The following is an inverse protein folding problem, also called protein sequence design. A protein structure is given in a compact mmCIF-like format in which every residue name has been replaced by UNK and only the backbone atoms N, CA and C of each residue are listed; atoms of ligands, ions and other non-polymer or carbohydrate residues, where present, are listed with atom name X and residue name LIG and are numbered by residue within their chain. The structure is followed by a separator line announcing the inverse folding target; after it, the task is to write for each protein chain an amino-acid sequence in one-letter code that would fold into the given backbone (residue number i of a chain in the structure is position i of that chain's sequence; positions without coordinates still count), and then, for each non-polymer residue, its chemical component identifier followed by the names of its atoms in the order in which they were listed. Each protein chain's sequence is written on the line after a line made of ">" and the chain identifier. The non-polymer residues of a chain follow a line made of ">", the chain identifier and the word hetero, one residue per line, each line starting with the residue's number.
data_IF_028020414100
#
_entry.id   IF_028020414100
#
_cell.length_a   1.000
_cell.length_b   1.000
_cell.length_c   1.000
_cell.angle_alpha   90.00
_cell.angle_beta   90.00
_cell.angle_gamma   90.00
#
_symmetry.space_group_name_H-M   'P 1'
#
loop_
_entity.id
_entity.type
_entity.pdbx_description
1 polymer ?
#
# COMPACT_ATOMS: atom_id res chain seq x y z
N UNK A 1 19.86 -49.60 -41.13
CA UNK A 1 18.03 -49.58 -41.92
C UNK A 1 17.66 -48.29 -40.71
N UNK A 2 18.26 -47.10 -41.43
CA UNK A 2 16.89 -46.57 -41.51
C UNK A 2 16.06 -45.64 -40.18
N UNK A 3 15.92 -44.73 -40.15
CA UNK A 3 14.78 -43.54 -40.72
C UNK A 3 15.28 -42.18 -39.61
N UNK A 4 15.52 -41.17 -39.81
CA UNK A 4 14.25 -40.44 -40.95
C UNK A 4 13.58 -39.63 -39.01
N UNK A 5 13.72 -38.49 -39.10
CA UNK A 5 13.66 -37.09 -39.09
C UNK A 5 12.61 -36.44 -39.64
N UNK A 6 12.32 -35.39 -38.44
CA UNK A 6 11.13 -34.52 -38.16
C UNK A 6 11.34 -33.29 -37.16
N UNK A 7 12.05 -32.48 -37.68
CA UNK A 7 10.72 -31.66 -38.23
C UNK A 7 10.53 -30.50 -37.18
N UNK A 8 11.53 -29.46 -36.69
CA UNK A 8 10.99 -28.42 -35.92
C UNK A 8 11.19 -27.40 -36.97
N UNK A 9 9.81 -26.44 -37.16
CA UNK A 9 9.60 -25.78 -37.85
C UNK A 9 8.41 -24.70 -36.46
N UNK A 10 8.87 -23.69 -36.39
CA UNK A 10 8.00 -22.34 -36.61
C UNK A 10 6.51 -22.75 -35.36
N UNK A 11 7.03 -21.60 -34.68
CA UNK A 11 6.27 -20.94 -33.93
C UNK A 11 6.52 -19.56 -33.09
N UNK A 12 7.28 -18.94 -33.64
CA UNK A 12 7.81 -17.45 -34.08
C UNK A 12 7.10 -16.35 -34.64
N UNK A 13 5.67 -15.64 -34.53
CA UNK A 13 5.21 -14.71 -34.88
C UNK A 13 3.86 -14.46 -34.91
N UNK A 14 3.90 -13.88 -34.01
CA UNK A 14 2.61 -12.31 -33.68
C UNK A 14 2.90 -12.36 -32.27
N UNK A 15 3.97 -11.15 -32.14
CA UNK A 15 4.04 -9.94 -30.87
C UNK A 15 4.77 -8.93 -31.64
N UNK A 16 4.42 -7.96 -32.45
CA UNK A 16 4.80 -7.33 -33.14
C UNK A 16 4.73 -5.59 -32.47
N UNK A 17 5.42 -5.13 -31.62
CA UNK A 17 5.08 -3.75 -31.48
C UNK A 17 3.94 -3.35 -30.86
N UNK A 18 4.59 -2.95 -29.71
CA UNK A 18 4.51 -1.38 -28.38
C UNK A 18 5.19 -1.33 -27.33
N UNK A 19 6.60 -1.27 -27.43
CA UNK A 19 7.69 -0.91 -26.04
C UNK A 19 8.51 -0.81 -26.67
N UNK A 20 9.06 0.27 -27.28
CA UNK A 20 10.59 0.81 -27.53
C UNK A 20 10.33 2.46 -27.53
N UNK A 21 10.67 2.43 -26.01
CA UNK A 21 11.25 3.63 -25.43
C UNK A 21 11.45 3.76 -23.56
N UNK A 22 12.20 3.33 -23.27
CA UNK A 22 12.78 3.35 -21.83
C UNK A 22 14.01 2.56 -21.20
N UNK A 23 14.85 1.51 -22.27
CA UNK A 23 15.83 1.13 -21.70
C UNK A 23 17.30 1.00 -22.52
N UNK A 24 16.99 2.22 -22.78
CA UNK A 24 18.99 2.42 -22.83
C UNK A 24 20.20 2.37 -22.17
N UNK A 25 20.77 1.60 -22.26
CA UNK A 25 22.45 1.42 -21.59
C UNK A 25 22.55 0.20 -20.15
N UNK A 26 22.25 -0.52 -20.92
CA UNK A 26 22.71 -1.67 -19.33
C UNK A 26 22.43 -3.04 -20.56
N UNK A 27 22.32 -3.16 -21.85
CA UNK A 27 22.39 -4.21 -22.55
C UNK A 27 23.28 -4.81 -23.46
N UNK A 28 24.18 -3.62 -23.49
CA UNK A 28 25.66 -3.42 -24.31
C UNK A 28 26.94 -3.94 -23.36
N UNK A 29 27.00 -4.00 -22.10
CA UNK A 29 27.93 -4.62 -21.50
C UNK A 29 27.66 -5.76 -21.18
N UNK A 30 26.90 -6.37 -20.89
CA UNK A 30 26.79 -7.62 -20.54
C UNK A 30 26.93 -8.46 -21.93
N UNK A 31 26.90 -7.99 -23.24
CA UNK A 31 27.56 -9.08 -24.67
C UNK A 31 28.93 -9.10 -25.18
N UNK A 32 29.18 -7.82 -24.60
CA UNK A 32 30.62 -7.66 -25.14
C UNK A 32 32.07 -8.73 -23.99
N UNK A 33 31.77 -8.93 -23.00
CA UNK A 33 32.60 -10.03 -22.41
C UNK A 33 32.47 -11.48 -22.49
N UNK A 34 31.80 -11.67 -23.21
CA UNK A 34 31.31 -13.30 -23.74
C UNK A 34 32.02 -13.74 -24.65
N UNK A 35 32.89 -12.76 -25.61
CA UNK A 35 33.28 -13.17 -27.57
C UNK A 35 35.14 -12.89 -26.85
N UNK A 36 35.61 -12.23 -26.04
CA UNK A 36 37.51 -12.40 -25.46
C UNK A 36 37.62 -13.29 -25.02
N UNK A 37 36.89 -14.30 -24.34
CA UNK A 37 37.44 -15.20 -23.20
C UNK A 37 38.08 -16.83 -23.77
N UNK A 38 37.73 -16.48 -25.30
CA UNK A 38 37.94 -17.84 -25.94
C UNK A 38 39.27 -17.72 -26.13
N UNK A 39 40.98 -17.24 -25.62
CA UNK A 39 41.84 -17.51 -26.42
C UNK A 39 42.78 -17.38 -25.45
N UNK A 40 42.64 -17.15 -23.94
CA UNK A 40 43.75 -17.18 -23.06
C UNK A 40 43.32 -17.70 -22.10
N UNK A 41 44.27 -19.29 -21.51
CA UNK A 41 43.87 -19.76 -20.69
C UNK A 41 43.27 -19.97 -19.14
N UNK A 42 42.30 -20.27 -18.85
CA UNK A 42 41.29 -20.09 -18.02
C UNK A 42 42.26 -20.18 -16.10
N UNK A 43 42.77 -18.56 -15.50
CA UNK A 43 42.76 -19.12 -14.47
C UNK A 43 41.84 -18.64 -13.59
N UNK A 44 41.93 -20.39 -12.96
CA UNK A 44 41.01 -20.90 -11.72
C UNK A 44 40.36 -20.07 -10.79
N UNK A 45 40.21 -18.96 -10.58
CA UNK A 45 39.82 -18.01 -9.67
C UNK A 45 39.07 -16.93 -10.67
N UNK A 46 38.44 -16.56 -11.47
CA UNK A 46 37.90 -15.56 -11.99
C UNK A 46 36.17 -15.96 -11.15
N UNK A 47 35.81 -17.04 -11.22
CA UNK A 47 34.53 -16.78 -10.08
C UNK A 47 34.37 -15.93 -8.62
N UNK A 48 36.01 -15.65 -8.30
CA UNK A 48 35.61 -14.42 -6.70
C UNK A 48 35.36 -12.87 -7.26
N UNK A 49 34.62 -12.39 -8.37
CA UNK A 49 34.71 -11.48 -8.86
C UNK A 49 33.40 -11.24 -9.00
N UNK A 50 32.11 -11.52 -9.38
CA UNK A 50 31.36 -11.83 -8.84
C UNK A 50 31.00 -10.97 -7.62
N UNK A 51 30.65 -9.76 -8.34
CA UNK A 51 30.46 -8.89 -7.28
C UNK A 51 29.43 -9.65 -5.67
N UNK A 52 29.91 -9.96 -4.73
CA UNK A 52 28.55 -10.65 -3.70
C UNK A 52 28.28 -8.94 -3.37
N UNK A 53 27.37 -8.77 -4.05
CA UNK A 53 26.58 -7.50 -3.91
C UNK A 53 25.67 -7.76 -2.19
N UNK A 54 26.31 -7.62 -1.33
CA UNK A 54 25.74 -8.10 -0.14
C UNK A 54 24.45 -7.86 -0.30
N UNK A 55 23.78 -8.85 0.22
CA UNK A 55 22.46 -9.03 0.46
C UNK A 55 21.85 -8.62 1.20
N UNK A 56 22.41 -7.76 2.23
CA UNK A 56 21.82 -6.75 2.95
C UNK A 56 21.73 -5.50 2.56
N UNK A 57 22.99 -5.10 1.87
CA UNK A 57 22.73 -3.88 0.39
C UNK A 57 21.71 -3.45 -0.39
N UNK A 58 21.66 -4.94 -1.06
CA UNK A 58 20.11 -5.57 -1.71
C UNK A 58 18.86 -5.07 -0.96
N UNK A 59 18.68 -6.01 -0.03
CA UNK A 59 17.94 -5.54 1.07
C UNK A 59 17.64 -4.48 1.57
N UNK A 60 18.56 -3.51 1.86
CA UNK A 60 18.19 -1.84 2.22
C UNK A 60 18.23 -0.87 0.97
N UNK A 61 18.53 -1.10 -0.13
CA UNK A 61 18.18 -0.53 -1.42
C UNK A 61 16.72 -0.62 -1.66
N UNK A 62 15.79 -1.78 -1.85
CA UNK A 62 14.88 -2.16 -1.95
C UNK A 62 13.96 -1.29 -0.93
N UNK A 63 14.22 -1.76 0.18
CA UNK A 63 13.76 -0.97 1.50
C UNK A 63 13.59 0.62 1.25
N UNK A 64 14.80 1.47 0.84
CA UNK A 64 15.08 3.01 0.38
C UNK A 64 13.88 2.79 -1.03
N UNK A 65 13.93 2.46 -2.04
CA UNK A 65 13.08 2.48 -3.17
C UNK A 65 11.84 2.52 -2.59
N UNK A 66 11.27 1.94 -1.81
CA UNK A 66 9.79 1.43 -1.54
C UNK A 66 9.28 2.99 -0.60
N UNK A 67 7.96 2.82 -0.59
CA UNK A 67 6.97 3.64 -0.12
C UNK A 67 8.00 3.73 1.92
N UNK A 68 7.92 5.19 2.55
CA UNK A 68 8.49 4.69 3.90
C UNK A 68 7.25 4.25 5.00
N UNK A 69 6.14 4.07 4.47
CA UNK A 69 5.16 3.21 5.04
C UNK A 69 5.21 1.80 5.22
N UNK A 70 5.85 1.64 4.51
CA UNK A 70 5.44 0.06 3.90
C UNK A 70 6.14 -1.10 5.38
N UNK A 71 5.53 -2.05 5.63
CA UNK A 71 5.97 -3.22 6.05
C UNK A 71 6.43 -4.09 5.39
N UNK A 72 7.33 -4.57 6.07
CA UNK A 72 8.42 -5.87 5.28
C UNK A 72 8.13 -7.29 6.08
N UNK A 73 8.54 -8.08 5.34
CA UNK A 73 8.56 -9.58 5.79
C UNK A 73 9.51 -10.53 5.29
N UNK A 74 10.00 -11.54 5.79
CA UNK A 74 11.30 -12.42 5.11
C UNK A 74 10.88 -12.75 3.48
N UNK A 75 9.08 -12.86 3.63
CA UNK A 75 8.83 -13.33 2.59
C UNK A 75 9.25 -12.78 1.52
N UNK A 76 9.03 -11.02 1.64
CA UNK A 76 9.48 -10.16 0.38
C UNK A 76 10.60 -10.08 -0.39
N UNK A 77 11.65 -10.68 0.35
CA UNK A 77 13.17 -10.51 0.02
C UNK A 77 13.69 -11.70 -0.34
N UNK A 78 12.60 -13.16 -0.40
CA UNK A 78 13.03 -14.38 -0.59
C UNK A 78 13.77 -14.71 -2.33
N UNK A 79 13.69 -13.81 -3.43
CA UNK A 79 14.33 -13.67 -4.43
C UNK A 79 15.75 -13.25 -4.42
N UNK A 80 15.63 -12.23 -3.51
CA UNK A 80 17.56 -12.21 -3.34
C UNK A 80 18.23 -13.00 -2.55
N UNK A 81 17.58 -14.25 -1.67
CA UNK A 81 18.58 -15.05 -1.39
C UNK A 81 17.77 -16.17 -0.18
N UNK A 82 18.90 -16.75 0.38
CA UNK A 82 17.87 -18.04 1.30
C UNK A 82 17.41 -17.39 2.29
N UNK A 83 16.24 -18.10 2.99
CA UNK A 83 15.49 -17.41 4.06
C UNK A 83 16.55 -16.88 5.65
N UNK A 84 17.36 -18.21 5.87
CA UNK A 84 18.53 -17.99 6.78
C UNK A 84 19.19 -16.79 6.53
N UNK A 85 19.87 -16.33 5.24
CA UNK A 85 20.40 -15.57 4.94
C UNK A 85 19.52 -13.95 4.91
N UNK A 86 18.67 -13.52 4.24
CA UNK A 86 17.74 -12.86 4.60
C UNK A 86 17.71 -12.58 6.28
N UNK A 87 17.00 -12.94 6.81
CA UNK A 87 16.51 -12.85 8.19
C UNK A 87 17.98 -12.43 9.06
N UNK A 88 19.18 -13.38 8.49
CA UNK A 88 20.37 -12.26 8.96
C UNK A 88 20.72 -11.08 8.67
N UNK A 89 19.89 -10.24 7.84
CA UNK A 89 20.36 -9.46 6.57
C UNK A 89 19.41 -8.20 7.23
N UNK A 90 18.44 -8.72 7.50
CA UNK A 90 17.32 -7.98 8.70
C UNK A 90 17.42 -7.71 9.79
N UNK A 91 17.95 -8.64 10.49
CA UNK A 91 18.49 -8.57 11.75
C UNK A 91 19.39 -7.41 12.18
N UNK A 92 20.73 -7.74 10.87
CA UNK A 92 22.01 -6.35 11.15
C UNK A 92 21.06 -5.47 10.71
N UNK A 93 20.08 -4.91 10.01
CA UNK A 93 20.01 -3.91 9.54
C UNK A 93 19.01 -2.83 10.71
N UNK A 94 17.87 -4.14 11.24
CA UNK A 94 17.63 -3.41 12.52
C UNK A 94 18.64 -3.40 13.71
N UNK A 95 19.68 -4.25 13.89
CA UNK A 95 20.73 -3.26 14.67
C UNK A 95 21.73 -2.36 14.55
N UNK A 96 21.42 -2.01 13.21
CA UNK A 96 22.28 -0.68 12.72
C UNK A 96 21.23 0.47 12.78
N UNK A 97 19.37 0.38 13.05
CA UNK A 97 18.57 1.56 13.04
C UNK A 97 18.17 1.57 11.80
N UNK A 98 18.05 1.29 10.81
CA UNK A 98 17.92 1.14 9.40
C UNK A 98 16.26 0.50 8.94
N UNK A 99 16.12 -0.38 9.96
CA UNK A 99 14.78 -1.07 10.52
C UNK A 99 14.36 -0.70 11.58
N UNK A 100 13.06 -0.96 11.98
CA UNK A 100 12.63 -1.37 13.03
C UNK A 100 11.73 -2.31 13.19
N UNK A 101 11.65 -3.55 14.25
CA UNK A 101 11.37 -4.55 13.91
C UNK A 101 10.05 -4.24 14.98
N UNK A 102 8.53 -4.76 14.42
CA UNK A 102 7.11 -4.53 14.93
C UNK A 102 7.05 -5.92 16.01
N UNK A 103 6.99 -6.66 15.17
CA UNK A 103 6.64 -8.26 15.77
C UNK A 103 7.92 -8.95 15.18
N UNK A 104 7.58 -10.69 15.56
CA UNK A 104 8.17 -11.71 15.27
C UNK A 104 7.78 -11.57 13.57
N UNK A 105 8.79 -11.58 12.18
CA UNK A 105 8.65 -11.47 11.02
C UNK A 105 8.25 -10.26 10.86
N UNK A 106 8.35 -8.81 11.07
CA UNK A 106 7.50 -7.73 10.71
C UNK A 106 8.59 -6.57 10.82
N UNK A 107 8.60 -6.29 10.02
CA UNK A 107 9.50 -4.71 10.01
C UNK A 107 9.12 -3.42 9.17
N UNK A 108 9.52 -2.39 9.90
CA UNK A 108 9.41 -1.39 9.25
C UNK A 108 10.30 -0.39 9.47
N UNK A 109 10.64 1.29 8.32
CA UNK A 109 11.48 1.86 8.20
C UNK A 109 11.17 2.78 8.93
N UNK A 110 11.68 3.43 10.47
CA UNK A 110 11.72 4.10 11.81
C UNK A 110 11.36 5.32 10.73
N UNK A 111 10.10 6.46 11.25
CA UNK A 111 9.78 7.65 10.92
C UNK A 111 9.84 8.61 12.22
N UNK A 112 9.96 9.84 11.82
CA UNK A 112 10.70 10.54 13.36
C UNK A 112 8.94 11.28 12.51
N UNK A 113 7.82 11.52 13.80
CA UNK A 113 6.98 12.81 13.86
C UNK A 113 7.55 13.80 14.03
N UNK A 114 7.12 14.59 12.90
CA UNK A 114 8.18 16.09 12.84
C UNK A 114 7.40 17.28 13.77
N UNK A 115 6.28 16.81 14.57
CA UNK A 115 5.69 17.72 15.56
C UNK A 115 6.04 17.21 16.83
N UNK A 116 6.29 16.00 17.28
CA UNK A 116 6.50 15.50 18.48
C UNK A 116 7.49 14.59 18.34
N UNK A 117 8.57 14.71 17.61
CA UNK A 117 9.49 14.26 17.63
C UNK A 117 10.12 13.01 18.22
N UNK A 118 8.86 12.28 18.21
CA UNK A 118 9.06 10.56 18.54
C UNK A 118 8.64 9.99 17.56
N UNK A 119 9.52 8.35 17.22
CA UNK A 119 9.42 7.78 16.45
C UNK A 119 7.77 7.26 15.89
N UNK A 120 7.43 7.57 14.73
CA UNK A 120 5.68 7.51 14.38
C UNK A 120 5.56 5.61 14.92
N UNK A 121 4.49 5.68 15.46
CA UNK A 121 3.59 4.40 15.19
C UNK A 121 3.72 3.66 13.90
N UNK A 122 3.74 2.37 13.31
CA UNK A 122 3.38 1.85 12.11
C UNK A 122 2.26 2.03 11.44
N UNK A 123 1.70 2.57 10.45
CA UNK A 123 0.49 2.00 10.04
C UNK A 123 -0.27 0.72 10.43
N UNK A 124 -1.09 0.38 11.10
CA UNK A 124 -1.58 -0.76 11.45
C UNK A 124 -2.55 -1.36 9.82
N UNK A 125 -2.58 -0.87 8.96
CA UNK A 125 -3.15 -1.40 7.66
C UNK A 125 -1.85 -2.04 6.82
N UNK A 126 -0.77 -1.19 6.94
CA UNK A 126 0.32 -1.96 6.30
C UNK A 126 0.74 -3.03 6.76
N UNK A 127 0.60 -3.05 8.09
CA UNK A 127 0.90 -4.67 8.92
C UNK A 127 -0.01 -5.55 8.52
N UNK A 128 -1.34 -5.22 8.47
CA UNK A 128 -2.33 -5.90 7.78
C UNK A 128 -2.37 -6.52 6.54
N UNK A 129 -1.87 -6.07 5.85
CA UNK A 129 -1.65 -6.32 4.43
C UNK A 129 -0.34 -6.98 4.71
N UNK A 130 0.88 -6.78 5.30
CA UNK A 130 1.80 -7.33 5.30
C UNK A 130 1.59 -8.93 5.72
N UNK A 131 0.93 -9.32 6.95
CA UNK A 131 0.71 -10.26 6.91
C UNK A 131 -0.28 -11.10 6.54
N UNK A 132 -1.50 -10.54 5.74
CA UNK A 132 -2.35 -11.29 4.29
C UNK A 132 -1.42 -11.98 3.66
N UNK A 133 -0.20 -10.79 2.93
CA UNK A 133 0.65 -11.43 2.01
C UNK A 133 1.47 -12.69 2.13
N UNK A 134 2.06 -12.54 3.86
CA UNK A 134 3.08 -13.59 4.23
C UNK A 134 2.54 -14.86 4.66
N UNK A 135 1.75 -15.04 5.05
CA UNK A 135 0.47 -16.06 5.83
C UNK A 135 -0.71 -16.37 5.06
N UNK A 136 -0.88 -15.98 3.37
CA UNK A 136 -1.72 -15.78 2.78
C UNK A 136 -3.45 -16.13 2.94
N UNK A 137 -3.46 -15.37 4.10
CA UNK A 137 -4.68 -15.65 4.92
C UNK A 137 -6.06 -14.31 4.63
N UNK A 138 -7.17 -14.58 5.00
CA UNK A 138 -8.25 -13.73 4.29
C UNK A 138 -7.88 -12.72 6.13
N UNK A 139 -7.95 -11.42 5.47
CA UNK A 139 -8.29 -9.97 6.92
C UNK A 139 -9.07 -9.59 6.37
N UNK A 140 -10.38 -8.96 7.05
CA UNK A 140 -11.28 -8.02 7.35
C UNK A 140 -11.28 -7.44 8.29
N UNK A 141 -11.17 -5.81 8.25
CA UNK A 141 -11.53 -4.87 9.32
C UNK A 141 -12.48 -4.45 10.05
N UNK A 142 -13.03 -4.58 11.37
CA UNK A 142 -13.98 -4.36 11.54
C UNK A 142 -14.08 -2.77 11.47
N UNK A 143 -16.02 -2.83 11.53
CA UNK A 143 -16.68 -1.60 11.17
C UNK A 143 -16.26 -0.23 11.66
N UNK A 144 -16.14 -0.19 13.10
CA UNK A 144 -15.64 0.88 13.60
C UNK A 144 -14.58 1.26 12.97
N UNK A 145 -13.21 0.63 12.94
CA UNK A 145 -12.43 1.04 12.26
C UNK A 145 -12.27 1.46 10.94
N UNK A 146 -12.66 0.62 9.70
CA UNK A 146 -13.48 0.77 8.91
C UNK A 146 -14.16 2.68 8.73
N UNK A 147 -15.29 2.43 9.44
CA UNK A 147 -15.73 3.95 9.70
C UNK A 147 -15.18 5.22 9.64
N UNK A 148 -13.94 5.12 10.62
CA UNK A 148 -13.16 5.85 11.42
C UNK A 148 -11.89 6.24 9.75
N UNK A 149 -11.86 4.99 9.76
CA UNK A 149 -11.08 5.42 8.16
C UNK A 149 -11.41 5.76 7.13
N UNK A 150 -12.70 5.86 6.62
CA UNK A 150 -13.34 6.70 5.76
C UNK A 150 -13.92 8.36 6.12
N UNK A 151 -13.81 8.20 7.69
CA UNK A 151 -14.16 9.69 8.44
C UNK A 151 -15.81 9.79 8.33
N UNK A 152 -16.37 8.55 8.48
CA UNK A 152 -17.48 8.51 8.52
C UNK A 152 -18.06 8.63 9.96
N UNK A 153 -17.00 8.58 11.02
CA UNK A 153 -17.35 8.72 12.43
C UNK A 153 -16.23 9.17 13.14
N UNK A 154 -16.59 9.61 13.89
CA UNK A 154 -15.33 10.53 14.97
C UNK A 154 -14.70 9.77 16.06
N UNK A 155 -15.85 8.54 16.27
CA UNK A 155 -15.37 7.26 17.03
C UNK A 155 -13.59 6.94 16.63
N UNK A 156 -12.28 7.18 17.77
CA UNK A 156 -11.43 6.47 17.63
C UNK A 156 -11.26 5.18 17.97
N UNK A 157 -11.06 4.31 17.65
CA UNK A 157 -11.02 2.65 18.49
C UNK A 157 -9.58 2.72 19.11
N UNK A 158 -9.69 2.55 20.30
CA UNK A 158 -8.49 2.22 21.32
C UNK A 158 -7.88 0.95 20.46
N UNK A 159 -8.25 0.36 20.06
CA UNK A 159 -7.76 -1.14 19.49
C UNK A 159 -8.37 -1.29 17.89
N UNK A 160 -7.43 -2.06 16.85
CA UNK A 160 -8.33 -2.77 15.85
C UNK A 160 -8.57 -4.21 15.99
N UNK A 161 -9.40 -4.27 15.22
CA UNK A 161 -9.77 -5.56 15.17
C UNK A 161 -10.26 -6.03 14.10
N UNK A 162 -9.39 -7.56 13.53
CA UNK A 162 -9.20 -7.76 12.55
C UNK A 162 -9.82 -9.23 12.48
N UNK A 163 -10.66 -9.34 11.57
CA UNK A 163 -11.44 -10.81 11.40
C UNK A 163 -10.58 -11.60 10.50
N UNK A 164 -10.50 -12.65 10.44
CA UNK A 164 -9.54 -13.60 10.11
C UNK A 164 -9.69 -15.14 10.24
N UNK A 165 -9.58 -16.04 9.12
CA UNK A 165 -9.54 -17.39 8.93
C UNK A 165 -8.55 -18.25 9.90
N UNK A 166 -7.80 -17.16 10.29
CA UNK A 166 -6.51 -17.90 10.80
C UNK A 166 -6.25 -17.65 12.29
N UNK A 167 -5.73 -18.72 13.12
CA UNK A 167 -5.77 -18.18 14.88
C UNK A 167 -4.15 -17.19 14.90
N UNK A 168 -4.25 -16.23 15.25
CA UNK A 168 -3.44 -14.74 15.66
C UNK A 168 -3.18 -14.48 17.07
N UNK A 169 -2.27 -14.09 17.27
CA UNK A 169 -2.13 -13.81 18.77
C UNK A 169 -2.15 -12.17 18.27
N UNK A 170 -2.76 -10.62 19.59
CA UNK A 170 -2.49 -9.98 18.70
C UNK A 170 -1.18 -8.99 19.44
N UNK A 171 -1.01 -7.93 18.57
CA UNK A 171 -0.17 -7.21 18.02
C UNK A 171 -0.36 -6.00 18.83
N UNK A 172 1.01 -5.80 19.56
CA UNK A 172 1.20 -4.79 20.35
C UNK A 172 1.87 -3.42 19.34
N UNK A 173 1.06 -2.41 18.99
CA UNK A 173 2.05 -1.22 18.58
C UNK A 173 2.04 0.08 19.47
N UNK A 174 3.14 0.20 20.46
CA UNK A 174 2.83 1.50 21.28
C UNK A 174 1.76 1.52 22.07
N UNK A 175 0.57 2.51 21.72
CA UNK A 175 -0.81 2.65 22.07
C UNK A 175 -1.77 2.87 21.21
N UNK A 176 -1.07 1.36 20.25
CA UNK A 176 -2.46 0.76 19.39
C UNK A 176 -2.20 -1.24 19.62
N UNK A 177 -3.17 -1.52 19.77
CA UNK A 177 -3.34 -3.22 19.93
C UNK A 177 -4.48 -3.51 18.72
N UNK A 178 -3.59 -4.59 17.86
CA UNK A 178 -4.26 -5.36 16.54
C UNK A 178 -4.72 -6.79 17.34
N UNK A 179 -6.02 -6.52 17.20
CA UNK A 179 -6.79 -8.11 17.50
C UNK A 179 -7.00 -9.06 16.74
N UNK A 180 -7.13 -10.30 16.61
CA UNK A 180 -7.62 -11.24 15.58
C UNK A 180 -8.59 -11.53 16.30
N UNK A 181 -9.96 -11.67 15.49
CA UNK A 181 -10.72 -12.69 16.25
C UNK A 181 -11.16 -14.12 15.17
N UNK A 182 -11.01 -14.62 15.01
CA UNK A 182 -11.12 -15.94 13.99
C UNK A 182 -12.50 -16.17 13.65
N UNK A 183 -12.75 -16.07 12.57
CA UNK A 183 -14.26 -15.84 11.30
C UNK A 183 -14.19 -16.55 10.82
N UNK A 184 -15.49 -17.39 10.39
CA UNK A 184 -16.13 -19.01 9.10
C UNK A 184 -15.11 -17.80 7.78
N UNK A 185 -14.78 -18.46 6.60
CA UNK A 185 -14.50 -18.47 5.51
C UNK A 185 -15.17 -17.74 4.77
N UNK A 186 -16.93 -17.91 4.89
CA UNK A 186 -18.29 -17.43 3.85
C UNK A 186 -18.11 -16.04 4.95
N UNK A 187 -17.97 -15.46 6.26
CA UNK A 187 -18.03 -13.89 6.63
C UNK A 187 -16.86 -13.44 5.77
N UNK A 188 -16.01 -13.81 5.45
CA UNK A 188 -14.55 -13.02 4.95
C UNK A 188 -14.64 -12.85 3.30
N UNK A 189 -15.68 -12.50 2.49
CA UNK A 189 -16.11 -11.95 1.23
C UNK A 189 -14.90 -10.81 0.55
N UNK A 190 -15.52 -10.22 1.55
CA UNK A 190 -14.70 -8.65 1.09
C UNK A 190 -13.41 -8.50 1.85
N UNK A 191 -12.98 -9.55 2.14
CA UNK A 191 -11.67 -9.50 2.81
C UNK A 191 -11.02 -9.81 2.15
N UNK A 192 -9.84 -8.36 1.98
CA UNK A 192 -8.36 -7.83 0.56
C UNK A 192 -9.54 -7.45 -0.45
N UNK A 193 -11.10 -7.01 -0.39
CA UNK A 193 -11.56 -6.44 -2.17
C UNK A 193 -11.19 -4.70 -1.16
N UNK A 194 -10.83 -4.01 -2.80
CA UNK A 194 -11.00 -2.66 -2.34
C UNK A 194 -12.24 -2.11 -1.70
N UNK A 195 -13.80 -2.59 -2.41
CA UNK A 195 -14.56 -1.72 -1.20
C UNK A 195 -14.94 -2.46 0.26
N UNK A 196 -13.89 -2.87 0.71
CA UNK A 196 -14.26 -4.12 1.63
C UNK A 196 -14.63 -2.83 3.05
N UNK A 197 -13.67 -2.32 3.18
CA UNK A 197 -13.95 -0.89 4.56
C UNK A 197 -15.44 -0.30 4.50
N UNK A 198 -15.78 0.20 3.10
CA UNK A 198 -17.14 1.11 2.69
C UNK A 198 -18.24 -0.27 3.46
N UNK A 199 -18.05 -1.61 3.27
CA UNK A 199 -19.03 -2.57 3.63
C UNK A 199 -19.58 -2.30 5.06
N UNK A 200 -18.16 -3.02 5.44
CA UNK A 200 -17.59 -2.77 7.01
C UNK A 200 -18.07 -1.41 7.84
N UNK A 201 -18.12 -1.02 7.53
CA UNK A 201 -18.08 0.34 7.97
C UNK A 201 -19.96 0.80 7.55
N UNK A 202 -20.68 0.24 6.74
CA UNK A 202 -22.12 0.25 6.53
C UNK A 202 -22.67 -0.59 7.48
N UNK A 203 -22.21 -1.78 7.28
CA UNK A 203 -22.96 -2.83 8.81
C UNK A 203 -22.60 -2.43 10.06
N UNK A 204 -21.81 -0.96 10.64
CA UNK A 204 -21.56 -0.60 11.74
C UNK A 204 -22.55 0.44 11.95
N UNK A 205 -22.85 1.25 10.96
CA UNK A 205 -23.45 2.35 10.74
C UNK A 205 -24.94 2.02 10.79
N UNK A 206 -25.33 0.81 10.25
CA UNK A 206 -26.36 0.50 10.66
C UNK A 206 -27.75 1.17 11.23
N UNK A 207 -27.30 1.50 12.70
CA UNK A 207 -28.18 1.44 13.82
C UNK A 207 -28.57 3.07 13.41
N UNK A 208 -27.55 4.25 12.83
CA UNK A 208 -27.44 5.40 12.74
C UNK A 208 -27.54 5.66 11.05
N UNK A 209 -27.88 4.87 10.83
CA UNK A 209 -28.09 5.51 9.27
C UNK A 209 -29.68 6.31 9.35
N UNK A 210 -30.48 5.99 9.53
CA UNK A 210 -31.92 6.69 9.78
C UNK A 210 -31.33 8.20 10.08
N UNK A 211 -30.32 8.57 10.82
CA UNK A 211 -30.09 9.94 11.68
C UNK A 211 -29.45 10.50 10.58
N UNK A 212 -28.10 9.82 9.38
CA UNK A 212 -27.03 10.49 9.11
C UNK A 212 -26.89 10.03 7.35
N UNK A 213 -27.96 9.63 7.68
CA UNK A 213 -28.15 9.16 5.93
C UNK A 213 -27.84 9.78 4.73
N UNK A 214 -27.77 11.52 4.90
CA UNK A 214 -27.46 12.09 3.65
C UNK A 214 -25.87 12.49 4.54
N UNK A 215 -25.73 12.43 5.35
CA UNK A 215 -24.02 13.04 5.72
C UNK A 215 -23.08 11.45 5.32
N UNK A 216 -24.03 10.49 5.33
CA UNK A 216 -23.14 9.01 4.89
C UNK A 216 -23.33 9.10 3.24
N UNK A 217 -24.05 9.41 2.91
CA UNK A 217 -24.26 9.09 1.37
C UNK A 217 -23.07 10.09 0.26
N UNK A 218 -22.93 11.45 0.97
CA UNK A 218 -22.32 12.76 0.50
C UNK A 218 -21.01 12.03 0.60
N UNK A 219 -20.71 11.72 1.80
CA UNK A 219 -19.04 11.03 2.35
C UNK A 219 -18.77 10.07 1.44
N UNK A 220 -19.38 9.02 1.35
CA UNK A 220 -19.43 7.75 -0.04
C UNK A 220 -19.40 8.45 -1.20
N UNK A 221 -20.05 9.44 -1.79
CA UNK A 221 -20.51 9.77 -2.99
C UNK A 221 -18.63 10.65 -3.56
N UNK A 222 -18.33 11.17 -2.33
CA UNK A 222 -16.65 11.93 -2.36
C UNK A 222 -16.01 10.78 -2.15
N UNK A 223 -15.87 9.72 -1.66
CA UNK A 223 -14.38 8.33 -1.75
C UNK A 223 -14.68 8.06 -3.16
N UNK A 224 -16.22 7.58 -3.71
CA UNK A 224 -16.15 6.76 -5.10
C UNK A 224 -15.48 7.79 -5.99
N UNK A 225 -15.95 9.21 -5.93
CA UNK A 225 -15.86 10.40 -6.77
C UNK A 225 -13.87 10.90 -6.93
N UNK A 226 -12.96 9.90 -6.17
CA UNK A 226 -11.30 9.93 -5.90
C UNK A 226 -11.18 9.33 -7.33
N UNK A 227 -10.64 10.08 -8.18
CA UNK A 227 -9.94 9.62 -9.71
C UNK A 227 -8.74 8.45 -9.70
N UNK A 228 -8.10 8.15 -8.16
CA UNK A 228 -7.01 7.32 -8.18
C UNK A 228 -7.87 6.42 -7.88
N UNK A 229 -8.84 5.76 -6.78
CA UNK A 229 -9.16 4.74 -6.66
C UNK A 229 -11.02 4.25 -6.82
N UNK A 230 -11.60 5.53 -6.76
CA UNK A 230 -12.90 5.58 -7.24
C UNK A 230 -13.38 4.55 -7.91
N UNK A 231 -12.97 4.19 -8.99
CA UNK A 231 -13.56 3.30 -10.30
C UNK A 231 -13.54 2.28 -9.89
N UNK A 232 -11.95 1.66 -9.43
CA UNK A 232 -12.10 0.61 -8.67
C UNK A 232 -12.87 -0.08 -7.66
N UNK A 233 -13.39 0.88 -6.64
CA UNK A 233 -14.24 0.80 -5.48
C UNK A 233 -15.95 0.58 -6.46
N UNK A 234 -16.39 1.68 -7.52
CA UNK A 234 -17.10 1.20 -7.89
C UNK A 234 -17.59 0.25 -8.46
N UNK A 235 -16.71 -0.52 -9.20
CA UNK A 235 -16.47 -1.99 -10.35
C UNK A 235 -16.74 -3.25 -8.90
N UNK A 236 -15.85 -2.62 -8.01
CA UNK A 236 -15.91 -4.03 -6.40
C UNK A 236 -17.18 -3.62 -5.87
N UNK A 237 -18.13 -2.95 -5.79
CA UNK A 237 -19.20 -2.47 -5.27
C UNK A 237 -20.42 -3.12 -6.09
N UNK A 238 -20.19 -3.03 -7.31
CA UNK A 238 -21.35 -3.84 -8.59
C UNK A 238 -21.35 -4.98 -8.65
N UNK A 239 -20.09 -5.89 -8.62
CA UNK A 239 -19.58 -7.00 -8.49
C UNK A 239 -20.11 -7.50 -6.99
N UNK A 240 -20.12 -6.86 -6.42
CA UNK A 240 -20.30 -7.51 -4.54
C UNK A 240 -21.53 -7.27 -4.05
N UNK A 241 -22.57 -6.56 -5.29
CA UNK A 241 -23.71 -6.37 -5.10
C UNK A 241 -24.67 -7.63 -4.48
N UNK A 242 -24.82 -8.30 -4.95
CA UNK A 242 -26.18 -9.49 -4.50
C UNK A 242 -25.41 -10.17 -3.11
N UNK A 243 -23.98 -9.76 -2.88
CA UNK A 243 -23.99 -10.17 -1.38
C UNK A 243 -24.16 -9.69 -0.47
N UNK A 244 -24.69 -8.43 -0.51
CA UNK A 244 -25.00 -7.24 0.46
C UNK A 244 -26.56 -7.54 1.09
N UNK A 245 -26.56 -7.42 2.01
CA UNK A 245 -28.04 -7.37 2.53
C UNK A 245 -28.89 -6.10 2.15
N UNK A 246 -30.27 -6.57 1.67
CA UNK A 246 -31.10 -5.55 0.68
C UNK A 246 -31.16 -4.06 1.03
N UNK A 247 -31.20 -3.70 2.69
CA UNK A 247 -31.11 -2.29 2.52
C UNK A 247 -29.88 -1.70 2.79
N UNK A 248 -28.68 -2.43 2.20
CA UNK A 248 -27.24 -1.86 1.76
C UNK A 248 -27.15 -1.67 0.07
N UNK A 249 -28.04 -2.94 -0.21
CA UNK A 249 -28.01 -2.90 -2.02
C UNK A 249 -28.29 -2.05 -2.14
N UNK A 250 -29.48 -1.13 -1.56
CA UNK A 250 -30.57 -0.08 -2.27
C UNK A 250 -29.79 1.05 -1.75
N UNK A 251 -29.10 1.55 -0.56
CA UNK A 251 -27.78 2.18 -0.55
C UNK A 251 -26.64 2.33 -1.45
N UNK A 252 -25.84 1.18 -1.85
CA UNK A 252 -24.87 1.10 -2.79
C UNK A 252 -25.63 1.67 -3.86
N UNK A 253 -26.75 1.57 -4.03
CA UNK A 253 -27.15 1.32 -5.56
C UNK A 253 -27.73 3.17 -5.75
N UNK A 254 -28.57 3.78 -5.02
CA UNK A 254 -28.07 4.82 -4.68
C UNK A 254 -27.07 5.89 -4.95
N UNK A 255 -25.84 5.37 -4.24
CA UNK A 255 -24.56 6.10 -4.45
C UNK A 255 -23.80 5.79 -5.81
N UNK A 256 -23.97 4.48 -6.24
CA UNK A 256 -23.49 4.45 -7.43
C UNK A 256 -24.29 5.74 -8.31
N UNK A 257 -25.69 5.62 -8.46
CA UNK A 257 -26.60 6.52 -9.43
C UNK A 257 -26.06 8.02 -9.43
N UNK A 258 -25.78 8.18 -8.43
CA UNK A 258 -25.65 9.46 -7.75
C UNK A 258 -24.28 10.69 -8.63
N UNK A 259 -23.55 9.37 -9.04
CA UNK A 259 -22.01 9.77 -9.53
C UNK A 259 -22.10 10.29 -11.16
N UNK A 260 -23.25 10.32 -11.40
CA UNK A 260 -23.51 10.15 -13.23
C UNK A 260 -23.94 12.08 -13.38
N UNK A 261 -24.34 11.97 -12.28
CA UNK A 261 -25.06 13.63 -12.30
C UNK A 261 -24.31 14.86 -11.68
N UNK A 262 -22.76 14.59 -11.08
CA UNK A 262 -21.75 15.49 -10.97
C UNK A 262 -20.81 16.01 -12.05
N UNK A 263 -20.95 16.83 -12.99
CA UNK A 263 -20.06 17.22 -13.48
C UNK A 263 -18.92 18.04 -12.70
N UNK A 264 -17.50 17.62 -12.67
CA UNK A 264 -16.64 17.85 -11.62
C UNK A 264 -16.44 19.48 -11.66
N UNK A 265 -16.53 20.31 -10.95
CA UNK A 265 -16.28 21.44 -10.59
C UNK A 265 -15.32 21.90 -10.39
N UNK A 266 -14.32 21.56 -10.31
CA UNK A 266 -13.17 22.21 -9.62
C UNK A 266 -13.12 23.10 -8.47
N UNK A 267 -13.28 22.83 -7.41
CA UNK A 267 -13.06 23.66 -6.40
C UNK A 267 -12.61 24.32 -6.34
N UNK A 268 -12.48 25.78 -7.01
CA UNK A 268 -11.79 27.15 -6.86
C UNK A 268 -11.10 27.42 -5.86
N UNK A 269 -9.73 26.88 -5.25
CA UNK A 269 -8.99 27.15 -4.40
C UNK A 269 -9.52 28.82 -4.24
N UNK A 270 -9.93 29.07 -3.42
CA UNK A 270 -9.84 30.38 -2.54
C UNK A 270 -8.43 30.96 -2.21
N UNK A 271 -7.92 31.73 -3.62
CA UNK A 271 -6.77 32.32 -2.97
C UNK A 271 -6.68 32.79 -1.90
N UNK A 272 -6.16 32.45 -0.87
CA UNK A 272 -5.60 33.13 0.19
C UNK A 272 -5.20 34.75 0.39
N UNK A 273 -6.23 35.26 0.49
CA UNK A 273 -5.91 37.01 0.53
C UNK A 273 -4.24 37.34 1.03
N UNK A 274 -3.77 37.88 0.28
CA UNK A 274 -2.44 38.51 1.31
C UNK A 274 -2.59 39.38 2.30
N UNK A 275 -2.15 39.27 3.16
CA UNK A 275 -2.39 40.17 4.38
C UNK A 275 -1.72 41.69 3.73
N UNK A 276 -3.07 42.63 3.95
CA UNK A 276 -2.69 44.33 3.45
C UNK A 276 -1.51 44.68 4.31
N UNK A 277 -0.56 45.78 3.78
CA UNK A 277 0.37 46.18 3.90
C UNK A 277 -0.04 46.85 5.17
N UNK A 278 0.41 47.19 6.40
CA UNK A 278 0.54 47.99 7.54
C UNK A 278 0.44 49.75 6.79
N UNK A 279 -0.36 50.57 6.56
CA UNK A 279 -0.71 51.95 6.52
C UNK A 279 0.78 52.39 7.05
N UNK A 280 1.50 53.29 6.49
CA UNK A 280 2.43 54.52 7.29
C UNK A 280 2.16 55.50 8.06
N UNK A 281 2.41 55.20 9.19
CA UNK A 281 2.05 56.56 10.18
C UNK A 281 2.69 57.79 9.87
N UNK A 282 2.24 58.45 9.33
CA UNK A 282 2.76 60.40 9.05
C UNK A 282 2.76 60.64 10.50
N UNK A 283 4.05 60.80 10.55
CA UNK A 283 5.10 61.17 12.41
C UNK A 283 4.58 62.90 12.06
N UNK A 284 3.87 63.58 12.65
CA UNK A 284 3.73 65.16 12.58
C UNK A 284 4.71 65.79 12.76
N UNK A 285 5.47 66.73 12.88
CA UNK A 285 6.82 67.38 13.26
C UNK A 285 6.40 67.87 14.76
N UNK A 286 6.74 68.04 15.59
CA UNK A 286 7.00 68.87 17.10
C UNK A 286 7.47 70.15 17.26
N UNK A 287 6.45 71.13 17.56
CA UNK A 287 7.23 72.45 17.59
C UNK A 287 7.52 72.65 18.76
N UNK A 288 8.80 72.96 18.70
CA UNK A 288 9.35 73.92 19.90
C UNK A 288 8.75 75.27 20.53
N UNK A 289 8.62 75.44 21.51
CA UNK A 289 8.61 76.93 22.55
C UNK A 289 8.74 76.27 23.71
#
# INVERSE_FOLDING_TARGET
>A
MSCAGFGALSFWSLFDDRASKGLGRLSEVCIQISVNSLLAGCPKNVYKYRTVTDLKQLVADRVAAASQAQVWTPVDFLDLGSRDAVDKALQRLVSRGRLRRLDRGLYDTPRINRLTKRPAVADYRQIVDALARRDQVRMLVDGLTAANDLGLTTAVPSKVVIHTDARRRAIQLDNLTIEFKGTAPSKLYWAGRPAMRIVQALHWLKDTLPTDRDRILARLSAILADPRYGKGLRDDLRTGLPTLPAWMQDMVREVLSNDHDHPITPSRRRRARAPAKPAARKIAPSRAS
#
